data_IF_316418400060
#
_entry.id   IF_316418400060
#
_cell.length_a   1.000
_cell.length_b   1.000
_cell.length_c   1.000
_cell.angle_alpha   90.00
_cell.angle_beta   90.00
_cell.angle_gamma   90.00
#
_symmetry.space_group_name_H-M   'P 1'
#
loop_
_entity.id
_entity.type
_entity.pdbx_description
1 polymer ?
#
# COMPACT_ATOMS: atom_id res chain seq x y z
N UNK A 1 10.28 31.15 -1.76
CA UNK A 1 9.74 29.94 -1.72
C UNK A 1 9.44 28.67 -2.90
N UNK A 2 9.95 28.04 -3.25
CA UNK A 2 9.56 27.04 -4.60
C UNK A 2 8.22 26.45 -4.05
N UNK A 3 7.28 26.65 -5.01
CA UNK A 3 5.63 26.05 -4.80
C UNK A 3 6.08 24.24 -5.46
N UNK A 4 6.16 22.96 -4.76
CA UNK A 4 5.92 21.89 -4.97
C UNK A 4 4.80 22.04 -5.80
N UNK A 5 4.75 21.58 -7.04
CA UNK A 5 3.36 20.53 -7.19
C UNK A 5 3.13 19.52 -6.84
N UNK A 6 1.88 18.92 -6.60
CA UNK A 6 1.72 17.78 -6.23
C UNK A 6 0.70 16.95 -7.29
N UNK A 7 1.57 16.24 -8.05
CA UNK A 7 0.31 15.29 -9.37
C UNK A 7 -0.75 14.52 -8.58
N UNK A 8 -1.72 15.24 -8.75
CA UNK A 8 -2.88 14.08 -8.92
C UNK A 8 -2.86 13.16 -9.32
N UNK A 9 -3.00 11.57 -8.67
CA UNK A 9 -3.36 10.56 -9.69
C UNK A 9 -4.50 9.84 -8.95
N UNK A 10 -4.88 8.75 -10.45
CA UNK A 10 -6.11 8.13 -10.00
C UNK A 10 -5.46 6.87 -9.91
N UNK A 11 -5.70 6.33 -9.12
CA UNK A 11 -5.55 4.85 -8.73
C UNK A 11 -5.70 3.67 -9.57
N UNK A 12 -5.26 2.76 -10.28
CA UNK A 12 -5.68 1.66 -10.97
C UNK A 12 -5.00 0.02 -10.64
N UNK A 13 -5.99 -0.47 -10.44
CA UNK A 13 -5.54 -2.04 -10.15
C UNK A 13 -4.10 -2.92 -9.95
N UNK A 14 -3.62 -2.20 -11.29
CA UNK A 14 -2.42 -3.09 -11.61
C UNK A 14 -1.50 -2.07 -10.89
N UNK A 15 -1.17 -1.10 -9.88
CA UNK A 15 -0.32 -0.70 -9.02
C UNK A 15 -0.41 -1.44 -7.66
N UNK A 16 0.75 -1.57 -7.10
CA UNK A 16 0.51 -1.77 -5.58
C UNK A 16 1.52 -1.06 -4.88
N UNK A 17 0.97 0.35 -4.55
CA UNK A 17 1.70 1.36 -3.64
C UNK A 17 1.99 1.63 -2.83
N UNK A 18 3.15 1.66 -1.81
CA UNK A 18 2.78 2.64 -0.66
C UNK A 18 2.18 3.93 -0.26
N UNK A 19 1.04 3.56 0.42
CA UNK A 19 0.20 4.78 0.81
C UNK A 19 0.13 5.70 2.07
N UNK A 20 0.43 6.65 2.61
CA UNK A 20 0.89 7.54 3.34
C UNK A 20 -1.29 7.92 3.68
N UNK A 21 -1.57 8.01 4.77
CA UNK A 21 -2.76 8.19 5.08
C UNK A 21 -2.76 9.40 6.11
N UNK A 22 -3.87 9.54 6.86
CA UNK A 22 -4.19 10.76 7.90
C UNK A 22 -5.06 9.65 8.84
N UNK A 23 -4.43 10.10 10.18
CA UNK A 23 -4.14 8.70 11.45
C UNK A 23 -6.34 8.76 11.33
N UNK A 24 -6.52 9.27 11.05
CA UNK A 24 -8.20 9.21 11.10
C UNK A 24 -8.71 8.22 10.05
N UNK A 25 -8.63 7.79 9.40
CA UNK A 25 -8.43 6.74 8.13
C UNK A 25 -8.80 5.37 8.47
N UNK A 26 -9.80 4.90 8.31
CA UNK A 26 -9.71 3.54 8.84
C UNK A 26 -8.38 2.62 8.76
N UNK A 27 -8.17 1.80 10.21
CA UNK A 27 -6.93 1.18 10.53
C UNK A 27 -7.17 -0.29 9.37
N UNK A 28 -6.53 -0.86 8.66
CA UNK A 28 -6.55 -2.00 8.02
C UNK A 28 -5.13 -2.62 8.89
N UNK A 29 -5.11 -4.27 8.94
CA UNK A 29 -4.23 -4.97 9.79
C UNK A 29 -3.21 -5.35 8.04
N UNK A 30 -2.01 -4.72 8.90
CA UNK A 30 -1.06 -5.44 7.52
C UNK A 30 -0.36 -6.44 7.28
N UNK A 31 -0.81 -7.74 8.03
CA UNK A 31 -0.48 -8.92 8.53
C UNK A 31 0.35 -9.68 7.33
N UNK A 32 -1.19 -9.59 6.20
CA UNK A 32 -1.04 -10.53 5.16
C UNK A 32 -1.13 -9.24 3.86
N UNK A 33 0.07 -9.07 2.70
CA UNK A 33 0.00 -7.85 1.86
C UNK A 33 -1.04 -8.26 0.62
N UNK A 34 -2.11 -8.85 0.72
CA UNK A 34 -3.50 -8.64 0.45
C UNK A 34 -4.23 -7.39 1.20
N UNK A 35 -4.10 -7.02 2.03
CA UNK A 35 -4.67 -5.90 2.57
C UNK A 35 -4.62 -4.45 2.38
N UNK A 36 -3.32 -4.11 1.94
CA UNK A 36 -3.11 -3.12 1.59
C UNK A 36 -3.65 -2.76 -0.01
N UNK A 37 -3.76 -3.77 -0.54
CA UNK A 37 -4.59 -4.02 -1.73
C UNK A 37 -5.69 -3.30 -1.74
N UNK A 38 -6.43 -4.18 -0.60
CA UNK A 38 -7.75 -3.24 -0.53
C UNK A 38 -8.18 -2.43 0.24
N UNK A 39 -7.35 -1.97 0.76
CA UNK A 39 -7.11 -0.56 1.55
C UNK A 39 -7.02 0.76 0.41
N UNK A 40 -6.66 0.78 -0.77
CA UNK A 40 -6.72 1.76 -1.39
C UNK A 40 -8.21 2.23 -2.09
N UNK A 41 -8.69 0.62 -2.61
CA UNK A 41 -10.25 0.73 -3.33
C UNK A 41 -11.09 1.07 -2.28
N UNK A 42 -10.76 1.01 -0.91
CA UNK A 42 -11.82 1.96 0.45
C UNK A 42 -11.14 3.42 0.43
N UNK A 43 -9.90 3.60 0.13
CA UNK A 43 -10.15 4.96 0.29
C UNK A 43 -10.33 5.77 -1.16
N UNK A 44 -10.72 5.06 -2.12
CA UNK A 44 -10.91 5.70 -3.13
C UNK A 44 -12.41 6.23 -3.17
N UNK A 45 -13.33 4.88 -2.90
CA UNK A 45 -15.02 4.87 -2.33
C UNK A 45 -15.26 6.06 -1.57
N UNK A 46 -14.13 6.38 -0.13
CA UNK A 46 -14.48 7.20 0.32
C UNK A 46 -14.29 8.39 0.08
N UNK A 47 -13.98 8.88 -1.22
CA UNK A 47 -13.57 9.86 -1.87
C UNK A 47 -12.00 10.81 -1.70
N UNK A 48 -11.13 9.93 -0.84
CA UNK A 48 -9.53 10.34 -1.04
C UNK A 48 -9.26 11.04 -2.63
N UNK A 49 -8.12 11.57 -2.43
CA UNK A 49 -7.29 12.14 -3.99
C UNK A 49 -6.08 11.99 -3.13
N UNK A 50 -5.37 11.50 -4.32
CA UNK A 50 -4.01 10.86 -4.66
C UNK A 50 -3.19 11.51 -4.73
N UNK A 51 -1.89 11.87 -4.11
CA UNK A 51 -1.18 12.64 -4.84
C UNK A 51 0.25 12.47 -5.00
N UNK A 52 1.51 12.04 -5.83
CA UNK A 52 2.38 12.14 -5.54
C UNK A 52 3.69 12.42 -4.59
N UNK A 53 4.13 11.91 -4.05
CA UNK A 53 5.22 12.75 -2.66
C UNK A 53 6.49 12.99 -4.06
N UNK A 54 6.80 13.38 -4.52
CA UNK A 54 7.85 13.28 -5.74
C UNK A 54 9.40 13.81 -5.14
N UNK A 55 9.36 14.36 -3.96
CA UNK A 55 10.73 14.26 -3.40
C UNK A 55 10.67 13.32 -2.06
N UNK A 56 10.17 12.37 -1.77
CA UNK A 56 9.99 11.39 -0.46
C UNK A 56 10.51 9.84 -0.80
N UNK A 57 11.08 8.99 -0.57
CA UNK A 57 11.36 7.94 -0.35
C UNK A 57 11.49 7.09 0.78
N UNK A 58 10.93 5.68 0.54
CA UNK A 58 9.90 5.15 1.81
C UNK A 58 11.74 3.97 1.92
N UNK A 59 11.95 3.70 3.03
CA UNK A 59 12.92 2.65 3.20
C UNK A 59 11.40 0.96 3.51
N UNK A 60 11.55 -0.15 3.05
CA UNK A 60 10.92 -0.94 2.98
C UNK A 60 12.03 -2.47 3.27
N UNK A 61 11.53 -2.95 4.38
CA UNK A 61 12.68 -3.92 5.49
C UNK A 61 11.55 -4.91 4.33
N UNK A 62 12.11 -5.82 3.38
CA UNK A 62 11.38 -6.50 2.81
C UNK A 62 10.96 -7.94 4.01
N UNK A 63 9.85 -8.53 3.89
CA UNK A 63 8.92 -9.41 4.41
C UNK A 63 10.16 -10.57 4.30
N UNK A 64 10.50 -11.27 5.25
CA UNK A 64 10.84 -12.72 4.54
C UNK A 64 10.30 -13.27 3.70
N UNK A 65 10.86 -13.85 2.31
CA UNK A 65 10.57 -14.26 1.46
C UNK A 65 9.39 -15.72 1.86
N UNK A 66 8.25 -15.96 1.32
CA UNK A 66 7.54 -16.93 2.03
C UNK A 66 7.53 -18.50 2.12
N UNK A 67 9.51 -18.65 1.58
CA UNK A 67 9.73 -19.92 1.53
C UNK A 67 10.60 -20.85 2.63
N UNK A 68 10.14 -19.77 3.74
CA UNK A 68 10.26 -20.39 5.63
C UNK A 68 9.03 -21.25 6.00
N UNK A 69 7.89 -20.67 5.33
CA UNK A 69 6.99 -21.83 5.21
C UNK A 69 6.99 -23.28 5.00
N UNK A 70 7.37 -24.23 6.03
CA UNK A 70 7.42 -25.77 6.21
C UNK A 70 5.64 -25.89 5.85
N UNK A 71 5.59 -26.16 4.34
CA UNK A 71 3.95 -26.47 3.85
C UNK A 71 5.02 -28.58 4.23
N UNK A 72 4.16 -28.90 5.04
CA UNK A 72 4.11 -30.51 5.22
C UNK A 72 3.99 -30.97 4.00
N UNK A 73 4.43 -31.22 3.24
CA UNK A 73 4.20 -32.08 2.16
C UNK A 73 3.05 -32.88 2.59
N UNK A 74 1.54 -33.31 2.58
CA UNK A 74 0.87 -34.30 2.69
C UNK A 74 0.82 -35.14 1.47
N UNK A 75 1.70 -36.53 1.79
CA UNK A 75 1.80 -37.34 0.59
C UNK A 75 0.34 -37.71 0.64
N UNK A 76 -0.03 -37.73 -0.55
CA UNK A 76 -1.01 -39.28 -1.12
C UNK A 76 -0.34 -40.14 -2.18
#
# INVERSE_FOLDING_TARGET
MQYVAFEQVKWESKYDPYAIVQRNVLEYDVAYGQNKIAHIPTLVAQQYESIVLSNTFLIHKFHKPFDDLNYVKIKN
#
